data_IF_407452041187
#
_entry.id   IF_407452041187
#
_cell.length_a   1.000
_cell.length_b   1.000
_cell.length_c   1.000
_cell.angle_alpha   90.00
_cell.angle_beta   90.00
_cell.angle_gamma   90.00
#
_symmetry.space_group_name_H-M   'P 1'
#
loop_
_entity.id
_entity.type
_entity.pdbx_description
1 polymer ?
#
# COMPACT_ATOMS: atom_id res chain seq x y z
N UNK A 1 -6.07 0.49 -18.81
CA UNK A 1 -6.31 0.38 -19.42
C UNK A 1 -7.31 1.43 -19.74
N UNK A 2 -8.65 1.37 -19.46
CA UNK A 2 -9.22 2.81 -19.63
C UNK A 2 -8.97 3.83 -20.13
N UNK A 3 -8.19 4.40 -19.15
CA UNK A 3 -7.40 5.93 -19.16
C UNK A 3 -6.55 5.87 -20.17
N UNK A 4 -5.78 4.83 -20.72
CA UNK A 4 -5.45 4.80 -22.00
C UNK A 4 -5.67 4.76 -22.95
N UNK A 5 -6.46 3.90 -23.37
CA UNK A 5 -7.55 3.69 -24.81
C UNK A 5 -8.87 3.91 -24.89
N UNK A 6 -9.57 3.88 -24.11
CA UNK A 6 -10.83 3.99 -23.93
C UNK A 6 -11.42 5.38 -23.83
N UNK A 7 -11.97 5.71 -24.92
CA UNK A 7 -12.57 7.59 -24.71
C UNK A 7 -13.64 7.94 -24.45
N UNK A 8 -13.53 8.78 -23.22
CA UNK A 8 -15.04 8.78 -22.28
C UNK A 8 -14.68 10.73 -21.69
N UNK A 9 -15.57 11.01 -21.57
CA UNK A 9 -15.78 12.03 -21.43
C UNK A 9 -15.42 12.60 -19.86
N UNK A 10 -14.39 13.31 -19.77
CA UNK A 10 -13.57 13.77 -18.59
C UNK A 10 -12.39 12.77 -18.47
N UNK A 11 -12.03 11.44 -18.58
CA UNK A 11 -10.72 11.10 -18.75
C UNK A 11 -9.82 11.41 -18.37
N UNK A 12 -9.06 12.56 -19.21
CA UNK A 12 -7.83 13.36 -18.48
C UNK A 12 -8.26 14.56 -17.12
N UNK A 13 -9.27 14.59 -17.19
CA UNK A 13 -9.70 15.33 -15.92
C UNK A 13 -9.44 14.27 -14.94
N UNK A 14 -10.49 13.19 -14.84
CA UNK A 14 -10.31 11.80 -13.67
C UNK A 14 -8.36 11.92 -13.37
N UNK A 15 -7.75 11.51 -14.40
CA UNK A 15 -6.76 10.86 -14.78
C UNK A 15 -5.86 12.11 -13.99
N UNK A 16 -5.63 13.19 -14.04
CA UNK A 16 -5.08 14.54 -13.24
C UNK A 16 -5.43 14.96 -11.99
N UNK A 17 -6.89 14.84 -11.61
CA UNK A 17 -7.15 14.43 -10.14
C UNK A 17 -6.33 13.47 -9.61
N UNK A 18 -6.65 12.39 -10.35
CA UNK A 18 -5.55 11.09 -9.64
C UNK A 18 -4.30 11.01 -9.45
N UNK A 19 -3.59 11.94 -10.24
CA UNK A 19 -1.91 12.17 -9.87
C UNK A 19 -1.92 13.55 -9.36
N UNK A 20 -2.96 14.32 -9.06
CA UNK A 20 -2.83 15.17 -7.73
C UNK A 20 -2.75 14.37 -6.54
N UNK A 21 -3.16 13.36 -6.21
CA UNK A 21 -3.07 12.46 -4.95
C UNK A 21 -1.57 12.15 -4.70
N UNK A 22 -0.52 12.39 -6.04
CA UNK A 22 0.61 12.02 -5.45
C UNK A 22 1.32 13.09 -5.21
N UNK A 23 1.23 14.35 -5.24
CA UNK A 23 1.13 15.62 -4.76
C UNK A 23 0.90 16.11 -3.03
N UNK A 24 -0.34 15.21 -3.20
CA UNK A 24 -0.84 15.85 -1.47
C UNK A 24 -0.71 14.61 -0.79
N UNK A 25 0.38 15.17 0.36
CA UNK A 25 1.20 14.16 1.35
C UNK A 25 -0.16 13.01 2.44
N UNK A 26 -0.23 12.05 2.49
CA UNK A 26 -0.87 11.07 3.51
C UNK A 26 -1.12 11.48 4.41
N UNK A 27 -0.04 12.35 5.48
CA UNK A 27 -0.01 12.95 6.43
C UNK A 27 -1.06 14.18 6.58
N UNK A 28 -1.26 14.94 5.61
CA UNK A 28 -2.09 16.00 5.61
C UNK A 28 -3.54 15.87 5.56
N UNK A 29 -4.03 14.79 4.92
CA UNK A 29 -5.08 14.31 5.40
C UNK A 29 -5.80 12.83 5.62
N UNK A 30 -4.86 12.99 6.75
CA UNK A 30 -5.00 11.55 8.06
C UNK A 30 -5.64 12.03 8.86
N UNK A 31 -6.01 13.27 9.12
CA UNK A 31 -6.84 13.52 10.32
C UNK A 31 -8.85 13.32 9.85
N UNK A 32 -8.77 14.10 8.64
CA UNK A 32 -9.88 13.86 7.92
C UNK A 32 -10.53 12.41 7.93
N UNK A 33 -9.26 11.47 7.18
CA UNK A 33 -10.00 10.15 7.09
C UNK A 33 -9.76 9.51 8.61
N UNK A 34 -8.70 10.00 9.17
CA UNK A 34 -9.21 9.26 11.10
C UNK A 34 -10.34 9.60 11.31
N UNK A 35 -11.15 10.66 11.25
CA UNK A 35 -12.64 11.19 11.19
C UNK A 35 -13.47 10.09 10.48
N UNK A 36 -13.04 10.27 9.13
CA UNK A 36 -14.22 9.04 8.32
C UNK A 36 -14.58 7.54 8.49
N UNK A 37 -13.40 7.08 9.12
CA UNK A 37 -13.01 5.53 9.81
C UNK A 37 -13.76 6.04 11.14
N UNK A 38 -13.73 6.29 11.85
CA UNK A 38 -14.19 6.30 13.26
C UNK A 38 -15.86 6.34 12.81
N UNK A 39 -15.78 7.43 12.16
CA UNK A 39 -17.75 7.64 11.76
C UNK A 39 -18.25 7.46 10.63
N UNK A 40 -18.06 6.46 9.71
CA UNK A 40 -18.51 6.14 8.48
C UNK A 40 -19.99 6.19 8.37
N UNK A 41 -20.50 6.75 7.60
CA UNK A 41 -21.98 6.58 7.01
C UNK A 41 -22.22 7.14 5.03
N UNK A 42 -22.84 5.87 4.90
CA UNK A 42 -22.90 6.20 3.29
C UNK A 42 -23.81 7.62 3.12
N UNK A 43 -24.11 8.16 2.22
CA UNK A 43 -24.82 9.31 2.00
C UNK A 43 -24.83 10.64 3.07
N UNK A 44 -24.00 10.49 4.39
CA UNK A 44 -23.59 11.57 5.08
C UNK A 44 -22.88 12.72 4.33
N UNK A 45 -23.92 13.91 4.14
CA UNK A 45 -23.61 15.02 3.39
C UNK A 45 -23.99 16.26 4.35
N UNK A 46 -23.23 16.65 4.94
CA UNK A 46 -23.20 17.92 5.72
C UNK A 46 -22.67 18.80 4.77
N UNK A 47 -22.75 20.01 3.67
CA UNK A 47 -22.23 20.56 2.83
C UNK A 47 -22.23 22.19 3.82
N UNK A 48 -21.54 22.40 4.98
CA UNK A 48 -21.34 23.68 5.07
C UNK A 48 -22.65 24.17 6.70
N UNK A 49 -23.30 22.90 6.88
CA UNK A 49 -24.27 23.54 7.75
C UNK A 49 -25.70 23.54 6.74
N UNK A 50 -25.33 23.73 5.50
CA UNK A 50 -27.19 24.56 4.70
C UNK A 50 -28.01 22.76 4.64
N UNK A 51 -27.26 21.53 4.52
CA UNK A 51 -27.86 20.69 4.27
C UNK A 51 -27.16 19.35 5.46
N UNK A 52 -28.41 19.14 6.49
CA UNK A 52 -27.85 17.79 7.31
C UNK A 52 -28.91 16.61 7.03
N UNK A 53 -27.97 15.95 6.30
CA UNK A 53 -28.56 14.41 5.99
C UNK A 53 -27.74 14.06 7.07
N UNK A 54 -28.77 13.22 7.71
CA UNK A 54 -28.38 12.05 8.98
C UNK A 54 -27.73 10.32 7.66
N UNK A 55 -27.35 10.62 6.76
CA UNK A 55 -26.72 9.55 6.41
C UNK A 55 -27.42 8.05 6.84
N UNK A 56 -26.87 6.88 5.68
CA UNK A 56 -28.09 5.67 5.81
C UNK A 56 -28.16 5.27 7.33
N UNK A 57 -26.33 4.63 7.12
CA UNK A 57 -26.65 3.96 8.69
C UNK A 57 -26.71 4.60 9.83
N UNK A 58 -26.58 5.98 10.47
CA UNK A 58 -27.21 6.61 10.91
C UNK A 58 -28.60 6.96 11.04
N UNK A 59 -29.17 6.95 10.37
CA UNK A 59 -31.02 6.61 10.03
C UNK A 59 -31.63 5.26 10.76
N UNK A 60 -30.70 4.50 10.08
CA UNK A 60 -31.22 2.91 10.32
C UNK A 60 -30.60 2.63 11.61
N UNK A 61 -29.10 3.00 12.20
CA UNK A 61 -28.96 2.00 13.08
C UNK A 61 -28.84 3.10 14.58
N UNK A 62 -29.40 4.32 14.24
CA UNK A 62 -28.43 5.29 15.07
C UNK A 62 -27.15 6.20 15.17
N UNK A 63 -26.60 5.56 14.58
CA UNK A 63 -24.91 5.83 14.97
C UNK A 63 -24.18 5.70 13.37
N UNK A 64 -22.84 6.21 13.08
CA UNK A 64 -22.05 5.46 11.77
C UNK A 64 -21.27 4.37 12.08
N UNK A 65 -20.99 3.21 11.32
CA UNK A 65 -20.26 2.71 11.29
C UNK A 65 -18.41 3.07 12.00
N UNK A 66 -18.25 2.28 12.84
CA UNK A 66 -17.09 2.15 13.22
C UNK A 66 -15.90 1.23 11.97
N UNK A 67 -14.82 2.07 11.25
CA UNK A 67 -14.10 1.14 10.57
C UNK A 67 -12.72 0.81 11.21
N UNK A 68 -12.55 1.81 12.11
CA UNK A 68 -10.98 1.50 12.72
C UNK A 68 -11.50 0.76 13.96
N UNK A 69 -10.27 -0.29 14.08
CA UNK A 69 -9.91 -0.68 15.42
C UNK A 69 -9.40 -2.10 15.08
N UNK A 70 -9.00 -2.62 15.80
CA UNK A 70 -9.23 -4.48 16.47
C UNK A 70 -9.70 -5.04 15.10
N UNK A 71 -9.31 -6.23 14.57
CA UNK A 71 -10.57 -6.75 13.61
C UNK A 71 -10.93 -6.30 12.87
N UNK A 72 -10.82 -5.04 12.10
CA UNK A 72 -11.50 -4.69 10.98
C UNK A 72 -10.19 -4.02 9.89
N UNK A 73 -9.26 -5.06 9.95
CA UNK A 73 -7.94 -5.14 8.58
C UNK A 73 -9.17 -4.96 6.91
N UNK A 74 -10.38 -5.48 7.50
CA UNK A 74 -10.80 -5.54 6.10
C UNK A 74 -10.87 -4.04 5.28
N UNK A 75 -11.01 -3.12 6.07
CA UNK A 75 -11.32 -1.93 5.58
C UNK A 75 -9.63 -1.27 4.59
N UNK A 76 -8.64 -1.57 5.25
CA UNK A 76 -7.30 -1.82 4.75
C UNK A 76 -7.21 -2.43 3.33
N UNK A 77 -7.77 -3.45 3.09
CA UNK A 77 -7.68 -4.48 2.09
C UNK A 77 -8.36 -3.63 1.03
N UNK A 78 -9.83 -3.34 1.56
CA UNK A 78 -11.20 -2.71 0.65
C UNK A 78 -10.31 -1.47 0.18
N UNK A 79 -9.69 -0.45 1.01
CA UNK A 79 -9.68 0.85 0.69
C UNK A 79 -8.11 0.82 -0.46
N UNK A 80 -7.28 -0.57 -0.24
CA UNK A 80 -6.10 -1.01 -1.44
C UNK A 80 -7.11 -1.45 -2.61
N UNK A 81 -7.83 -2.30 -2.81
CA UNK A 81 -8.33 -2.86 -3.53
C UNK A 81 -9.15 -1.42 -4.42
N UNK A 82 -9.71 -0.73 -3.97
CA UNK A 82 -10.41 0.33 -4.63
C UNK A 82 -9.48 1.43 -5.42
N UNK A 83 -7.89 1.09 -4.95
CA UNK A 83 -7.47 2.06 -5.54
C UNK A 83 -6.42 3.32 -4.67
N UNK A 84 -7.14 3.06 -3.70
CA UNK A 84 -6.83 4.24 -2.44
C UNK A 84 -5.83 3.47 -1.84
N UNK A 85 -4.78 2.42 -2.22
CA UNK A 85 -3.41 1.89 -1.43
C UNK A 85 -2.41 2.76 -1.90
N UNK A 86 -1.67 2.07 -0.97
CA UNK A 86 0.17 3.07 -1.32
C UNK A 86 0.27 3.56 -2.29
N UNK A 87 0.74 4.85 -2.75
CA UNK A 87 1.21 4.87 -3.84
C UNK A 87 0.27 4.58 -5.38
N UNK A 88 -0.92 4.10 -5.01
CA UNK A 88 -1.83 3.77 -6.40
C UNK A 88 -1.94 4.67 -7.64
N UNK A 89 -2.28 6.13 -7.48
CA UNK A 89 -1.68 7.03 -8.42
C UNK A 89 -0.58 6.84 -9.10
N UNK A 90 0.79 6.05 -8.93
CA UNK A 90 1.74 6.33 -9.04
C UNK A 90 1.94 5.00 -10.11
N UNK A 91 0.54 3.54 -9.85
CA UNK A 91 0.79 2.56 -10.25
C UNK A 91 -0.44 2.56 -11.41
N UNK A 92 -1.56 3.23 -11.57
CA UNK A 92 -1.90 3.82 -12.43
C UNK A 92 -1.13 4.86 -13.83
N UNK A 93 -0.79 5.50 -13.20
CA UNK A 93 0.43 6.27 -14.04
C UNK A 93 0.98 5.00 -15.10
N UNK A 94 2.02 3.97 -14.09
CA UNK A 94 3.39 3.18 -14.96
C UNK A 94 2.19 2.55 -15.83
N UNK A 95 1.01 1.90 -15.28
CA UNK A 95 -0.04 1.17 -16.41
C UNK A 95 -0.53 1.96 -17.49
N UNK A 96 -0.93 2.85 -17.33
CA UNK A 96 -1.38 4.05 -18.51
C UNK A 96 0.11 4.17 -19.53
N UNK A 97 1.26 4.27 -18.77
CA UNK A 97 1.73 4.51 -20.04
C UNK A 97 2.61 3.23 -20.67
N UNK A 98 2.35 2.14 -19.92
CA UNK A 98 2.27 1.18 -20.34
C UNK A 98 1.57 0.47 -21.60
N UNK A 99 0.20 0.73 -21.43
CA UNK A 99 -0.26 0.84 -22.56
C UNK A 99 -0.60 1.29 -23.71
N UNK A 100 -0.26 3.01 -23.62
CA UNK A 100 -0.10 3.29 -24.45
C UNK A 100 1.00 2.93 -25.62
N UNK A 101 2.50 2.64 -25.00
CA UNK A 101 3.26 2.03 -25.72
C UNK A 101 2.87 0.95 -26.46
N UNK A 102 1.91 0.17 -26.27
CA UNK A 102 1.40 -1.36 -27.08
C UNK A 102 0.81 -0.56 -28.44
N UNK A 103 1.17 -0.98 -29.51
CA UNK A 103 0.65 -0.82 -30.96
C UNK A 103 -0.94 -1.25 -30.92
N UNK A 104 -1.56 -0.24 -31.66
CA UNK A 104 -2.97 -0.19 -31.71
C UNK A 104 -3.23 -1.35 -32.39
N UNK A 105 -2.81 -1.36 -33.15
CA UNK A 105 -3.10 -2.76 -34.32
C UNK A 105 -3.75 -3.82 -33.69
N UNK A 106 -2.63 -4.64 -32.48
CA UNK A 106 -3.15 -5.55 -31.56
C UNK A 106 -4.66 -5.55 -30.95
N UNK A 107 -4.77 -4.46 -30.44
CA UNK A 107 -6.21 -4.22 -30.57
C UNK A 107 -7.02 -4.31 -31.44
N UNK A 108 -6.70 -3.67 -33.25
CA UNK A 108 -7.70 -3.77 -34.21
C UNK A 108 -7.71 -5.53 -34.73
N UNK A 109 -6.89 -5.70 -34.46
CA UNK A 109 -6.83 -7.33 -34.70
C UNK A 109 -7.83 -7.95 -33.89
N UNK A 110 -7.47 -7.99 -32.52
CA UNK A 110 -8.78 -8.54 -31.72
C UNK A 110 -10.01 -8.00 -31.97
N UNK A 111 -10.34 -7.45 -32.44
CA UNK A 111 -11.84 -6.95 -32.87
C UNK A 111 -12.37 -7.36 -34.03
N UNK A 112 -11.22 -7.06 -34.99
CA UNK A 112 -11.74 -7.78 -36.55
C UNK A 112 -12.23 -9.13 -36.33
N UNK A 113 -11.38 -9.97 -35.08
CA UNK A 113 -11.77 -11.51 -34.62
C UNK A 113 -12.82 -11.70 -33.71
N UNK A 114 -13.56 -10.31 -33.79
CA UNK A 114 -15.31 -9.96 -33.16
C UNK A 114 -14.74 -10.16 -31.24
N UNK A 115 -13.39 -9.69 -30.76
CA UNK A 115 -13.04 -9.83 -29.56
C UNK A 115 -14.00 -8.50 -28.84
N UNK A 116 -14.61 -8.38 -27.90
CA UNK A 116 -15.33 -6.68 -27.40
C UNK A 116 -14.39 -6.52 -26.35
N UNK A 117 -14.09 -5.34 -26.00
CA UNK A 117 -13.52 -4.50 -25.21
C UNK A 117 -12.65 -5.22 -24.14
N UNK A 118 -13.78 -5.84 -23.28
CA UNK A 118 -13.18 -6.82 -22.12
C UNK A 118 -12.66 -8.15 -22.14
N UNK A 119 -13.03 -8.31 -23.80
CA UNK A 119 -11.96 -9.42 -24.14
C UNK A 119 -10.81 -9.45 -24.68
N UNK A 120 -10.69 -7.99 -25.42
CA UNK A 120 -8.95 -7.38 -25.59
C UNK A 120 -8.53 -7.38 -24.45
N UNK A 121 -8.67 -6.58 -23.46
CA UNK A 121 -8.15 -6.59 -22.37
C UNK A 121 -7.67 -8.10 -21.67
N UNK A 122 -8.39 -8.64 -21.31
CA UNK A 122 -7.78 -10.23 -20.33
C UNK A 122 -7.31 -10.77 -21.56
N UNK A 123 -7.61 -10.96 -23.25
CA UNK A 123 -6.83 -12.22 -23.53
C UNK A 123 -5.20 -11.53 -24.54
N UNK A 124 -5.44 -9.90 -24.56
CA UNK A 124 -4.55 -9.28 -25.68
C UNK A 124 -3.06 -8.39 -24.83
N UNK A 125 -4.37 -7.56 -24.16
CA UNK A 125 -3.83 -6.21 -23.32
C UNK A 125 -2.87 -6.86 -22.19
N UNK A 126 -3.51 -7.59 -21.16
CA UNK A 126 -3.25 -8.05 -19.65
C UNK A 126 -1.90 -9.29 -20.07
N UNK A 127 -2.08 -10.27 -20.73
CA UNK A 127 -0.78 -11.07 -21.16
C UNK A 127 0.51 -9.74 -21.48
N UNK A 128 0.42 -9.14 -22.34
CA UNK A 128 1.42 -8.36 -22.55
C UNK A 128 1.89 -7.07 -21.61
N UNK A 129 1.33 -7.02 -20.54
CA UNK A 129 1.65 -6.44 -19.31
C UNK A 129 2.31 -6.80 -18.22
N UNK A 130 2.85 -8.28 -18.24
CA UNK A 130 3.26 -9.16 -17.49
C UNK A 130 4.57 -8.34 -17.08
N UNK A 131 5.28 -7.71 -17.58
CA UNK A 131 6.63 -6.91 -17.33
C UNK A 131 5.99 -5.91 -16.39
N UNK A 132 5.23 -4.23 -16.82
CA UNK A 132 4.58 -3.65 -15.93
C UNK A 132 4.29 -4.42 -14.88
N UNK A 133 3.79 -5.42 -14.86
CA UNK A 133 2.40 -6.08 -14.07
C UNK A 133 3.32 -6.48 -12.86
N UNK A 134 4.76 -7.04 -13.11
CA UNK A 134 5.95 -7.35 -11.99
C UNK A 134 6.46 -6.33 -11.14
N UNK A 135 6.58 -5.30 -12.29
CA UNK A 135 7.25 -4.48 -12.14
C UNK A 135 6.77 -3.23 -10.52
N UNK A 136 4.99 -2.83 -10.42
CA UNK A 136 4.50 -2.79 -10.15
C UNK A 136 3.72 -3.75 -8.77
N UNK A 137 3.78 -5.20 -9.15
CA UNK A 137 3.88 -6.10 -7.57
C UNK A 137 4.87 -5.96 -6.98
N UNK A 138 6.38 -5.55 -7.53
CA UNK A 138 7.37 -5.63 -6.48
C UNK A 138 7.30 -4.23 -5.94
N UNK A 139 7.17 -3.07 -6.40
CA UNK A 139 7.24 -1.62 -5.93
C UNK A 139 5.65 -1.71 -4.80
N UNK A 140 4.68 -2.64 -5.02
CA UNK A 140 3.80 -2.28 -3.95
C UNK A 140 4.17 -3.45 -3.08
N UNK A 141 5.02 -4.81 -2.82
CA UNK A 141 5.23 -5.42 -2.11
C UNK A 141 6.36 -4.58 -1.42
N UNK A 142 7.19 -4.13 -1.54
CA UNK A 142 8.85 -3.29 -1.09
C UNK A 142 7.65 -2.02 -0.40
N UNK A 143 7.21 -1.31 -0.82
CA UNK A 143 6.21 -0.32 -0.26
C UNK A 143 5.43 -0.63 1.19
N UNK A 144 4.33 -1.59 0.53
CA UNK A 144 4.04 -2.25 2.33
C UNK A 144 4.60 -3.17 2.81
N UNK A 145 5.94 -3.51 2.51
CA UNK A 145 6.57 -4.13 3.59
C UNK A 145 7.25 -3.13 4.37
N UNK A 146 7.72 -2.20 4.10
CA UNK A 146 8.28 -0.60 4.84
C UNK A 146 6.72 -0.39 5.45
N UNK A 147 5.83 -0.28 5.54
CA UNK A 147 4.52 0.42 5.52
C UNK A 147 4.83 0.52 6.61
N UNK A 148 4.40 2.08 7.51
CA UNK A 148 4.46 1.75 8.97
C UNK A 148 3.26 2.71 9.44
N UNK A 149 3.36 3.94 8.58
CA UNK A 149 2.20 4.97 8.62
C UNK A 149 0.37 4.68 7.94
N UNK A 150 0.14 3.83 6.70
CA UNK A 150 -1.48 3.16 7.12
C UNK A 150 -1.72 2.21 8.00
N UNK A 151 -0.33 1.50 7.97
CA UNK A 151 -0.79 -0.15 9.36
C UNK A 151 -1.08 0.96 10.74
N UNK A 152 -0.22 1.82 11.03
CA UNK A 152 -0.88 2.77 12.29
C UNK A 152 -1.72 3.46 12.31
N UNK A 153 -2.49 4.18 11.14
CA UNK A 153 -3.42 5.29 11.07
C UNK A 153 -4.76 4.06 11.23
N UNK A 154 -4.86 2.76 10.40
CA UNK A 154 -6.11 2.10 10.33
C UNK A 154 -5.63 0.77 12.37
N UNK A 155 -4.75 1.28 12.58
CA UNK A 155 -4.41 0.46 14.18
C UNK A 155 -4.81 -0.83 13.67
N UNK A 156 -4.38 -1.44 12.67
CA UNK A 156 -3.94 -2.79 12.12
C UNK A 156 -2.65 -3.80 13.17
N UNK A 157 -2.84 -3.53 14.60
CA UNK A 157 -2.11 -4.06 15.61
C UNK A 157 -3.06 -4.86 16.32
N UNK A 158 -1.83 -6.10 16.77
CA UNK A 158 -2.79 -6.86 16.94
C UNK A 158 -1.73 -8.09 16.81
N UNK A 159 -2.26 -8.92 17.43
CA UNK A 159 -1.24 -10.63 17.23
C UNK A 159 -2.18 -10.98 16.10
N UNK A 160 -2.65 -10.82 15.22
CA UNK A 160 -3.28 -11.36 14.02
C UNK A 160 -2.64 -10.56 12.91
N UNK A 161 -1.72 -9.62 12.46
CA UNK A 161 -0.59 -9.67 11.82
C UNK A 161 0.35 -8.63 11.92
N UNK A 162 1.07 -9.16 12.62
CA UNK A 162 2.30 -8.20 12.97
C UNK A 162 3.39 -7.74 12.61
N UNK A 163 2.97 -6.63 11.72
CA UNK A 163 4.20 -6.03 10.59
C UNK A 163 5.17 -6.01 11.48
N UNK A 164 6.41 -6.85 10.53
CA UNK A 164 7.66 -6.28 11.05
C UNK A 164 8.60 -5.00 11.63
N UNK A 165 8.34 -4.06 10.47
CA UNK A 165 8.74 -3.41 10.69
C UNK A 165 8.28 -2.15 11.46
N UNK A 166 6.77 -2.27 11.50
CA UNK A 166 6.63 -2.01 13.32
C UNK A 166 7.32 -2.52 14.39
N UNK A 167 7.26 -3.56 14.62
CA UNK A 167 7.63 -4.16 15.38
C UNK A 167 9.14 -4.32 15.89
N UNK A 168 10.17 -3.85 14.94
CA UNK A 168 11.54 -3.11 15.24
C UNK A 168 11.29 -1.79 15.69
N UNK A 169 10.83 -0.74 14.80
CA UNK A 169 10.60 0.41 15.72
C UNK A 169 9.95 0.13 17.04
N UNK A 170 8.85 -0.49 17.45
CA UNK A 170 8.77 -0.52 18.87
C UNK A 170 9.90 -1.56 19.80
N UNK A 171 10.64 -2.30 18.80
CA UNK A 171 11.70 -2.75 20.11
C UNK A 171 12.76 -1.84 20.22
N UNK A 172 13.15 -1.02 19.34
CA UNK A 172 14.42 0.75 20.27
C UNK A 172 13.57 1.22 21.29
N UNK A 173 12.30 1.51 21.55
CA UNK A 173 11.67 1.93 22.45
C UNK A 173 11.51 0.77 23.46
N UNK A 174 11.82 -0.17 23.71
CA UNK A 174 11.62 -1.66 24.55
C UNK A 174 12.79 -2.14 24.87
N UNK A 175 13.37 -2.05 24.15
CA UNK A 175 14.54 -2.82 24.36
C UNK A 175 15.18 -3.43 25.77
N UNK A 176 14.94 -2.19 26.85
CA UNK A 176 15.42 -2.20 28.15
C UNK A 176 14.38 -3.46 28.89
N UNK A 177 13.61 -3.51 28.25
CA UNK A 177 12.31 -3.91 28.94
C UNK A 177 12.28 -5.23 28.25
N UNK A 178 12.81 -5.83 27.50
CA UNK A 178 13.39 -7.16 26.85
C UNK A 178 14.38 -7.40 27.46
N UNK A 179 15.25 -6.77 27.34
CA UNK A 179 16.61 -7.06 27.94
C UNK A 179 16.28 -7.77 29.75
N UNK A 180 15.83 -7.09 30.10
CA UNK A 180 15.33 -7.37 31.81
C UNK A 180 14.71 -8.43 31.84
N UNK A 181 13.97 -9.03 30.81
CA UNK A 181 13.15 -10.74 31.15
C UNK A 181 14.34 -11.66 31.74
N UNK A 182 13.51 -12.23 32.53
CA UNK A 182 14.13 -13.40 33.29
C UNK A 182 14.75 -14.40 32.37
N UNK A 183 14.37 -14.60 31.26
CA UNK A 183 15.54 -15.92 30.36
C UNK A 183 16.91 -14.86 29.50
N UNK A 184 16.88 -13.72 29.63
CA UNK A 184 17.96 -13.05 28.79
C UNK A 184 19.15 -12.53 30.39
N UNK A 185 18.49 -12.77 31.37
CA UNK A 185 19.36 -12.54 32.71
C UNK A 185 20.36 -13.04 32.59
N UNK A 186 20.81 -14.82 32.29
CA UNK A 186 22.20 -15.37 31.97
C UNK A 186 22.81 -15.06 30.79
N UNK A 187 22.49 -14.33 30.18
CA UNK A 187 23.06 -14.28 29.09
C UNK A 187 24.13 -12.25 29.53
N UNK A 188 23.17 -12.31 30.48
CA UNK A 188 23.26 -10.54 30.55
C UNK A 188 24.72 -10.53 32.02
N UNK A 189 24.51 -11.36 32.84
CA UNK A 189 25.67 -12.17 33.58
C UNK A 189 27.30 -12.22 33.10
N UNK A 190 26.93 -12.88 31.87
CA UNK A 190 27.95 -13.14 30.86
C UNK A 190 28.98 -12.37 30.14
N UNK A 191 28.10 -11.55 29.40
CA UNK A 191 28.38 -10.23 28.91
C UNK A 191 29.32 -9.47 29.59
N UNK A 192 28.32 -8.85 30.80
CA UNK A 192 28.70 -7.81 31.81
C UNK A 192 27.64 -7.12 32.23
N UNK A 193 27.86 -6.79 33.65
CA UNK A 193 26.81 -5.51 34.34
C UNK A 193 26.28 -4.55 33.18
N UNK A 194 26.03 -3.59 32.68
CA UNK A 194 25.90 -2.39 31.83
C UNK A 194 25.84 -2.34 30.66
N UNK A 195 26.42 -3.47 29.95
CA UNK A 195 25.71 -3.96 28.68
C UNK A 195 24.46 -3.41 27.56
N UNK A 196 23.61 -3.32 28.29
CA UNK A 196 22.12 -3.04 28.17
C UNK A 196 22.05 -1.30 27.99
N UNK A 197 22.76 -1.15 28.55
CA UNK A 197 23.23 0.66 28.27
C UNK A 197 24.00 1.30 27.87
N UNK A 198 24.77 0.21 27.25
CA UNK A 198 25.99 1.12 26.54
C UNK A 198 24.95 1.09 25.06
N UNK A 199 24.63 2.60 24.23
CA UNK A 199 24.31 2.18 23.16
C UNK A 199 24.84 1.49 21.77
N UNK A 200 26.17 1.50 21.54
CA UNK A 200 26.69 0.25 20.71
C UNK A 200 26.05 -1.18 20.50
N UNK A 201 26.05 -1.48 22.06
CA UNK A 201 25.07 -2.74 22.00
C UNK A 201 23.66 -2.59 21.29
N UNK A 202 23.10 -1.84 21.88
CA UNK A 202 21.31 -1.51 21.40
C UNK A 202 21.93 -1.54 19.46
N UNK A 203 22.75 -0.48 19.33
CA UNK A 203 22.69 -0.40 17.20
C UNK A 203 23.18 -1.54 17.08
N UNK A 204 24.10 -2.21 17.94
CA UNK A 204 24.03 -3.60 17.05
C UNK A 204 23.38 -4.21 16.93
N UNK A 205 22.01 -4.61 18.18
CA UNK A 205 20.80 -5.50 18.25
C UNK A 205 19.77 -4.55 17.06
N UNK A 206 19.27 -3.34 16.59
CA UNK A 206 18.56 -2.87 16.12
C UNK A 206 18.88 -3.39 13.77
N UNK A 207 20.39 -3.21 14.21
CA UNK A 207 21.04 -3.31 13.00
C UNK A 207 20.73 -5.19 12.67
N UNK A 208 21.11 -5.44 13.57
CA UNK A 208 21.18 -7.27 13.41
C UNK A 208 19.38 -7.66 12.69
N UNK A 209 18.41 -6.64 13.48
CA UNK A 209 16.98 -6.45 13.10
C UNK A 209 16.67 -6.49 11.93
N UNK A 210 17.19 -5.10 11.53
CA UNK A 210 17.34 -4.48 10.05
C UNK A 210 17.50 -5.39 9.12
N UNK A 211 18.45 -6.24 9.60
CA UNK A 211 19.01 -6.93 8.54
C UNK A 211 18.47 -8.10 8.25
N UNK A 212 18.20 -8.77 9.41
CA UNK A 212 16.74 -9.90 9.09
C UNK A 212 15.70 -9.27 8.44
N UNK A 213 15.33 -7.96 8.53
CA UNK A 213 13.86 -7.45 7.97
C UNK A 213 14.40 -7.40 6.32
N UNK A 214 15.61 -7.02 6.22
CA UNK A 214 15.60 -6.33 4.95
C UNK A 214 16.28 -7.52 3.91
N UNK A 215 16.25 -9.10 4.81
CA UNK A 215 17.00 -10.19 3.60
C UNK A 215 15.37 -10.79 3.11
N UNK A 216 14.76 -11.17 3.59
CA UNK A 216 13.49 -11.71 2.76
C UNK A 216 13.38 -10.69 1.43
N UNK A 217 13.36 -9.10 1.67
CA UNK A 217 13.22 -8.25 0.46
C UNK A 217 14.06 -8.51 -0.67
N UNK A 218 15.36 -8.68 -0.22
CA UNK A 218 16.81 -8.76 -1.09
C UNK A 218 16.95 -10.51 -1.91
N UNK A 219 16.26 -11.21 -1.33
CA UNK A 219 15.76 -12.94 -1.55
C UNK A 219 15.08 -12.43 -2.60
N UNK A 220 13.82 -12.34 -2.26
CA UNK A 220 12.89 -11.98 -3.25
C UNK A 220 13.03 -10.92 -4.67
N UNK A 221 13.89 -9.84 -4.18
CA UNK A 221 14.74 -9.23 -5.26
C UNK A 221 14.79 -9.58 -6.43
N UNK A 222 16.30 -10.31 -5.67
CA UNK A 222 17.08 -11.43 -6.62
C UNK A 222 16.82 -12.39 -7.63
N UNK A 223 15.21 -12.98 -7.37
CA UNK A 223 14.24 -13.83 -8.02
C UNK A 223 13.90 -13.44 -8.87
N UNK A 224 12.91 -11.86 -8.98
CA UNK A 224 12.72 -11.30 -10.26
C UNK A 224 13.35 -10.12 -10.35
N UNK A 225 14.75 -9.56 -10.06
CA UNK A 225 15.18 -9.23 -10.73
C UNK A 225 14.87 -8.85 -12.17
N UNK A 226 15.58 -9.87 -12.90
CA UNK A 226 15.10 -10.51 -14.85
C UNK A 226 13.98 -9.74 -15.12
N UNK A 227 13.19 -10.23 -14.62
CA UNK A 227 11.64 -10.08 -15.03
C UNK A 227 11.40 -7.88 -14.54
N UNK A 228 12.18 -7.41 -13.71
CA UNK A 228 11.73 -6.04 -13.49
C UNK A 228 12.77 -5.33 -14.22
N UNK A 229 13.70 -5.83 -14.96
CA UNK A 229 14.52 -5.13 -15.84
C UNK A 229 13.90 -5.34 -16.91
N UNK A 230 13.90 -6.39 -17.66
CA UNK A 230 12.75 -6.16 -18.94
C UNK A 230 11.18 -6.06 -18.70
N UNK A 231 10.79 -5.08 -17.49
CA UNK A 231 9.49 -4.57 -17.33
C UNK A 231 9.82 -3.23 -17.36
N UNK A 232 10.94 -2.68 -16.81
CA UNK A 232 11.57 -1.16 -17.08
C UNK A 232 12.09 -0.79 -18.62
N UNK A 233 12.60 -1.40 -18.97
CA UNK A 233 13.01 -1.54 -20.46
C UNK A 233 12.21 -1.32 -21.47
N UNK A 234 10.56 -2.13 -21.05
CA UNK A 234 9.47 -1.88 -22.26
C UNK A 234 8.91 -0.96 -21.62
N UNK A 235 8.43 -0.40 -20.32
CA UNK A 235 7.70 1.06 -20.08
C UNK A 235 8.48 2.41 -20.48
N UNK A 236 9.53 2.17 -21.05
CA UNK A 236 9.80 3.83 -21.67
C UNK A 236 10.44 4.55 -20.70
N UNK A 237 10.64 3.73 -19.73
CA UNK A 237 11.03 5.08 -18.43
C UNK A 237 12.62 4.85 -18.58
N UNK A 238 13.45 3.92 -19.71
CA UNK A 238 15.05 4.61 -19.88
C UNK A 238 15.31 5.52 -21.20
#
# INVERSE_FOLDING_TARGET
YAFSRLKFRGSNIIFWLIMLTLIVPPQAISLARTFFLDDFDILRFNFFGLFDNPGLFESLLGHGLRLKGEGKDIVFYITSLTGQGIRAALFIYLFRQFFRGIPIELEESAQIDGAGVVRTFWSVMLPNARGVITTVALFAFVWQWNDTYYTGMYQISGESFPMLTRKLISMSERIDGIINQPQYQDFLKQVGEGISKNPLFVQVILNTAALMLMAPLIIGYLFVQRLFIEGVERSGIV
#
